data_IF_353845636736
#
_entry.id   IF_353845636736
#
_cell.length_a   1.000
_cell.length_b   1.000
_cell.length_c   1.000
_cell.angle_alpha   90.00
_cell.angle_beta   90.00
_cell.angle_gamma   90.00
#
_symmetry.space_group_name_H-M   'P 1'
#
loop_
_entity.id
_entity.type
_entity.pdbx_description
1 polymer ?
#
# COMPACT_ATOMS: atom_id res chain seq x y z
N UNK A 1 21.64 10.20 21.30
CA UNK A 1 19.86 10.74 21.97
C UNK A 1 18.51 9.90 20.44
N UNK A 2 17.84 9.28 20.72
CA UNK A 2 17.35 9.00 19.40
C UNK A 2 16.27 9.42 19.04
N UNK A 3 16.65 10.18 17.71
CA UNK A 3 16.01 10.89 16.90
C UNK A 3 14.30 10.27 16.74
N UNK A 4 13.64 11.22 16.62
CA UNK A 4 12.39 11.45 16.69
C UNK A 4 11.68 12.62 15.84
N UNK A 5 11.05 11.84 14.54
CA UNK A 5 10.27 12.30 13.42
C UNK A 5 9.14 11.30 13.14
N UNK A 6 8.39 12.50 12.51
CA UNK A 6 6.35 12.30 12.00
C UNK A 6 6.54 12.59 10.37
N UNK A 7 5.25 12.39 9.89
CA UNK A 7 5.14 12.39 8.90
C UNK A 7 4.48 13.81 8.22
N UNK A 8 4.96 14.53 7.47
CA UNK A 8 4.46 15.49 6.98
C UNK A 8 2.94 15.64 5.80
N UNK A 9 2.36 14.23 6.49
CA UNK A 9 1.38 14.31 5.87
C UNK A 9 0.52 15.42 6.12
N UNK A 10 -0.35 16.21 4.45
CA UNK A 10 -1.85 17.16 4.80
C UNK A 10 -2.39 16.72 4.23
N UNK A 11 -3.51 17.03 4.98
CA UNK A 11 -5.05 16.38 4.25
C UNK A 11 -5.48 15.37 4.37
N UNK A 12 -6.00 14.50 3.64
CA UNK A 12 -6.33 13.07 3.66
C UNK A 12 -4.94 12.13 3.12
N UNK A 13 -5.60 11.00 3.62
CA UNK A 13 -4.37 9.83 3.35
C UNK A 13 -5.11 8.72 2.89
N UNK A 14 -4.47 8.30 1.66
CA UNK A 14 -5.35 7.05 1.11
C UNK A 14 -4.25 5.48 1.35
N UNK A 15 -4.61 4.55 1.64
CA UNK A 15 -3.57 3.63 1.91
C UNK A 15 -4.36 2.25 1.16
N UNK A 16 -3.69 1.74 0.93
CA UNK A 16 -3.87 0.22 0.29
C UNK A 16 -3.31 -0.86 0.85
N UNK A 17 -3.51 -1.97 1.53
CA UNK A 17 -2.75 -3.49 1.75
C UNK A 17 -3.49 -3.97 0.87
N UNK A 18 -2.65 -4.99 -0.28
CA UNK A 18 -3.06 -5.70 -0.90
C UNK A 18 -2.07 -6.64 -0.71
N UNK A 19 -2.65 -7.91 -1.20
CA UNK A 19 -1.74 -9.13 -0.38
C UNK A 19 -2.17 -10.78 -0.82
N UNK A 20 -1.32 -11.54 -0.78
CA UNK A 20 -1.94 -13.10 -1.29
C UNK A 20 -1.24 -13.63 0.08
N UNK A 21 -1.54 -15.02 0.03
CA UNK A 21 -1.80 -16.64 0.61
C UNK A 21 -1.33 -17.30 -0.10
N UNK A 22 -0.25 -17.89 -0.18
CA UNK A 22 -0.17 -19.34 -0.45
C UNK A 22 -0.84 -20.33 0.51
N UNK A 23 -1.71 -21.14 0.29
CA UNK A 23 -2.44 -22.32 0.87
C UNK A 23 -1.61 -23.45 0.72
N UNK A 24 -1.73 -23.43 -0.37
CA UNK A 24 -0.86 -24.79 -0.58
C UNK A 24 0.70 -24.16 -1.36
N UNK A 25 1.80 -24.68 -1.09
CA UNK A 25 3.23 -24.36 -1.35
C UNK A 25 3.32 -25.47 -2.88
N UNK A 26 3.30 -26.85 -2.80
CA UNK A 26 3.30 -27.44 -4.07
C UNK A 26 2.50 -26.59 -5.27
N UNK A 27 1.39 -26.25 -5.04
CA UNK A 27 0.74 -25.08 -6.05
C UNK A 27 1.58 -23.43 -6.98
N UNK A 28 3.04 -24.15 -7.19
CA UNK A 28 3.61 -23.26 -7.38
C UNK A 28 3.16 -22.22 -8.94
N UNK A 29 3.12 -23.40 -9.89
CA UNK A 29 2.43 -23.16 -11.39
C UNK A 29 1.04 -21.95 -10.81
N UNK A 30 0.57 -22.01 -9.85
CA UNK A 30 -0.65 -21.00 -9.55
C UNK A 30 0.08 -19.73 -8.70
N UNK A 31 0.31 -20.32 -7.61
CA UNK A 31 0.71 -18.68 -6.74
C UNK A 31 2.14 -18.23 -7.38
N UNK A 32 3.00 -18.62 -8.02
CA UNK A 32 4.53 -17.61 -8.55
C UNK A 32 3.68 -16.49 -9.33
N UNK A 33 2.62 -17.11 -10.61
CA UNK A 33 2.26 -16.07 -10.93
C UNK A 33 1.83 -14.84 -10.90
N UNK A 34 0.72 -14.68 -9.78
CA UNK A 34 -0.03 -13.88 -8.85
C UNK A 34 1.11 -12.83 -8.54
N UNK A 35 2.42 -13.63 -7.42
CA UNK A 35 3.01 -12.81 -6.99
C UNK A 35 3.97 -12.37 -8.19
N UNK A 36 4.59 -12.37 -8.83
CA UNK A 36 5.00 -11.99 -10.19
C UNK A 36 4.66 -10.89 -10.62
N UNK A 37 2.86 -10.55 -10.94
CA UNK A 37 2.10 -10.02 -11.39
C UNK A 37 2.01 -8.70 -10.49
N UNK A 38 1.79 -8.86 -9.22
CA UNK A 38 2.32 -7.96 -8.09
C UNK A 38 3.54 -6.76 -8.27
N UNK A 39 4.36 -7.90 -8.37
CA UNK A 39 5.93 -7.00 -8.60
C UNK A 39 6.07 -6.17 -9.95
N UNK A 40 5.29 -7.06 -10.69
CA UNK A 40 5.30 -5.81 -12.35
C UNK A 40 4.32 -4.92 -12.25
N UNK A 41 3.35 -4.89 -11.26
CA UNK A 41 2.76 -4.26 -11.20
C UNK A 41 2.88 -2.88 -10.70
N UNK A 42 3.78 -3.06 -9.68
CA UNK A 42 4.53 -1.98 -8.87
C UNK A 42 5.38 -1.07 -9.15
N UNK A 43 6.63 -1.91 -10.23
CA UNK A 43 7.24 -1.25 -11.08
C UNK A 43 6.52 -0.21 -12.00
N UNK A 44 5.55 -0.77 -12.98
CA UNK A 44 4.59 0.08 -13.99
C UNK A 44 4.21 1.25 -12.70
N UNK A 45 3.73 1.10 -11.75
CA UNK A 45 3.14 2.13 -11.25
C UNK A 45 4.55 3.26 -10.39
N UNK A 46 5.79 2.53 -10.46
CA UNK A 46 7.35 3.32 -10.37
C UNK A 46 7.57 4.18 -11.27
N UNK A 47 7.35 3.80 -12.84
CA UNK A 47 7.85 4.40 -13.70
C UNK A 47 6.76 5.60 -14.16
N UNK A 48 5.59 5.43 -13.27
CA UNK A 48 4.10 6.39 -13.89
C UNK A 48 3.93 6.89 -12.42
N UNK A 49 4.49 7.61 -11.91
CA UNK A 49 4.37 8.15 -10.68
C UNK A 49 2.80 9.27 -11.33
N UNK A 50 2.36 10.00 -12.21
CA UNK A 50 1.16 10.92 -12.55
C UNK A 50 0.08 9.89 -11.71
N UNK A 51 0.05 8.54 -12.23
CA UNK A 51 -1.15 7.50 -11.50
C UNK A 51 -1.23 7.57 -10.09
N UNK A 52 -0.19 8.04 -9.05
CA UNK A 52 -0.67 8.61 -8.19
C UNK A 52 -0.22 7.97 -6.60
N UNK A 53 0.53 6.67 -6.95
CA UNK A 53 1.56 5.77 -6.30
C UNK A 53 2.01 6.82 -5.26
N UNK A 54 2.66 7.08 -4.45
CA UNK A 54 3.19 7.83 -3.65
C UNK A 54 4.17 7.34 -2.92
N UNK A 55 4.36 5.79 -2.52
CA UNK A 55 5.21 5.40 -2.01
C UNK A 55 4.11 3.64 -1.57
N UNK A 56 5.47 2.62 -1.32
CA UNK A 56 4.79 1.03 -1.52
C UNK A 56 6.18 0.67 -0.42
N UNK A 57 5.51 -0.22 0.46
CA UNK A 57 6.35 -1.37 1.44
C UNK A 57 5.92 -2.58 1.10
N UNK A 58 6.88 -3.77 0.21
CA UNK A 58 6.66 -5.14 0.30
C UNK A 58 6.93 -5.36 1.97
N UNK A 59 5.99 -6.50 1.94
CA UNK A 59 6.18 -7.04 3.42
C UNK A 59 5.90 -8.90 3.14
N UNK A 60 6.21 -8.99 3.96
CA UNK A 60 6.42 -10.40 4.61
C UNK A 60 5.37 -10.98 6.28
N UNK A 61 4.34 -11.12 5.72
CA UNK A 61 3.57 -11.87 7.06
C UNK A 61 3.81 -12.74 7.87
N UNK A 62 4.46 -13.90 7.12
CA UNK A 62 5.08 -14.85 7.35
C UNK A 62 5.39 -15.46 5.98
N UNK A 63 6.06 -16.87 6.46
CA UNK A 63 6.64 -17.57 4.74
C UNK A 63 5.41 -18.03 4.01
N UNK A 64 4.06 -17.67 4.21
CA UNK A 64 3.25 -18.26 3.02
C UNK A 64 2.59 -16.92 2.85
N UNK A 65 2.59 -15.77 3.36
CA UNK A 65 1.82 -14.53 3.42
C UNK A 65 2.25 -13.19 2.81
N UNK A 66 2.15 -12.90 1.39
CA UNK A 66 3.16 -11.39 1.15
C UNK A 66 2.23 -10.61 0.96
N UNK A 67 2.13 -9.44 1.46
CA UNK A 67 1.31 -8.12 1.28
C UNK A 67 2.50 -6.98 0.94
N UNK A 68 1.52 -5.85 0.25
CA UNK A 68 2.19 -4.37 0.04
C UNK A 68 1.20 -3.53 0.46
N UNK A 69 2.04 -2.51 1.08
CA UNK A 69 1.34 -1.40 1.95
C UNK A 69 1.67 -0.45 0.84
N UNK A 70 0.33 0.80 0.34
CA UNK A 70 1.01 1.39 -0.95
C UNK A 70 -0.35 2.75 -0.31
N UNK A 71 0.60 3.96 -0.46
CA UNK A 71 -0.19 4.94 -0.21
C UNK A 71 0.05 5.77 -1.74
N UNK A 72 -1.36 6.26 -1.39
CA UNK A 72 -1.98 7.14 -2.82
C UNK A 72 -1.95 8.48 -2.54
N UNK A 73 -2.14 9.20 -3.47
CA UNK A 73 -2.30 10.67 -3.54
C UNK A 73 -3.48 11.15 -3.53
N UNK A 74 -4.83 10.03 -4.20
CA UNK A 74 -6.12 10.28 -3.43
C UNK A 74 -6.94 8.76 -3.65
N UNK A 75 -8.06 9.13 -3.09
CA UNK A 75 -9.31 7.90 -4.00
C UNK A 75 -9.40 7.49 -5.26
N UNK A 76 -9.52 9.00 -5.98
CA UNK A 76 -9.83 8.96 -7.11
C UNK A 76 -8.91 8.70 -8.01
N UNK A 77 -7.29 8.53 -7.55
CA UNK A 77 -6.38 8.08 -8.19
C UNK A 77 -6.29 6.65 -8.34
N UNK A 78 -6.46 6.26 -7.16
CA UNK A 78 -6.49 4.95 -6.54
C UNK A 78 -7.36 3.91 -7.83
N UNK A 79 -8.39 4.72 -7.27
CA UNK A 79 -9.66 4.01 -8.84
C UNK A 79 -9.68 4.09 -10.11
N UNK A 80 -9.03 5.09 -10.50
CA UNK A 80 -8.93 5.63 -12.09
C UNK A 80 -7.66 4.36 -12.04
N UNK A 81 -6.79 3.99 -11.51
CA UNK A 81 -5.75 3.17 -11.58
C UNK A 81 -6.67 1.53 -11.78
N UNK A 82 -6.72 0.90 -10.80
CA UNK A 82 -7.91 0.16 -10.57
C UNK A 82 -9.00 -0.62 -11.84
N UNK A 83 -9.24 0.54 -12.20
CA UNK A 83 -10.69 0.77 -13.44
C UNK A 83 -9.26 0.83 -14.74
N UNK A 84 -8.71 1.06 -14.97
CA UNK A 84 -7.45 1.83 -16.14
C UNK A 84 -7.31 0.33 -17.13
N UNK A 85 -7.64 0.31 -18.22
CA UNK A 85 -7.40 -0.89 -18.97
C UNK A 85 -6.74 -0.71 -19.81
N UNK A 86 -5.79 0.32 -19.55
CA UNK A 86 -4.23 0.12 -20.17
C UNK A 86 -2.99 -0.11 -18.94
N UNK A 87 -3.82 -0.19 -18.06
CA UNK A 87 -2.88 -1.03 -17.06
C UNK A 87 -2.43 -1.98 -16.94
N UNK A 88 -1.19 -2.62 -16.73
CA UNK A 88 -1.45 -4.00 -16.16
C UNK A 88 -2.31 -4.63 -15.47
N UNK A 89 -2.53 -4.48 -14.20
CA UNK A 89 -3.36 -4.63 -13.49
C UNK A 89 -4.27 -5.07 -14.12
N UNK A 90 -5.43 -4.88 -15.10
CA UNK A 90 -6.20 -5.29 -15.92
C UNK A 90 -6.36 -6.47 -16.57
N UNK A 91 -5.11 -6.46 -16.96
CA UNK A 91 -4.76 -7.79 -17.84
C UNK A 91 -4.34 -8.72 -16.44
N UNK A 92 -3.73 -8.78 -15.95
CA UNK A 92 -3.26 -9.64 -14.67
C UNK A 92 -4.39 -10.21 -13.66
N UNK A 93 -5.83 -8.87 -13.61
CA UNK A 93 -6.53 -9.15 -12.84
C UNK A 93 -7.54 -9.99 -13.46
N UNK A 94 -7.63 -10.32 -15.62
CA UNK A 94 -8.40 -10.73 -16.39
C UNK A 94 -8.00 -12.16 -16.21
N UNK A 95 -6.59 -12.60 -16.17
CA UNK A 95 -5.72 -13.61 -16.01
C UNK A 95 -6.17 -14.12 -14.41
N UNK A 96 -6.29 -13.71 -13.43
CA UNK A 96 -6.83 -14.40 -12.44
C UNK A 96 -8.08 -14.72 -12.39
N UNK A 97 -8.88 -13.91 -12.91
CA UNK A 97 -10.61 -14.03 -12.93
C UNK A 97 -10.59 -15.48 -13.71
N UNK A 98 -9.73 -15.70 -14.78
CA UNK A 98 -9.81 -17.08 -15.99
C UNK A 98 -9.67 -18.18 -14.74
N UNK A 99 -8.64 -18.10 -14.15
CA UNK A 99 -8.16 -19.16 -13.50
C UNK A 99 -9.72 -19.61 -12.48
N UNK A 100 -9.90 -18.19 -11.57
CA UNK A 100 -10.74 -18.55 -10.43
C UNK A 100 -12.39 -19.38 -10.83
N UNK A 101 -12.06 -19.04 -11.83
CA UNK A 101 -13.75 -19.35 -13.12
C UNK A 101 -13.80 -20.46 -13.05
N UNK A 102 -12.28 -21.22 -13.37
CA UNK A 102 -12.19 -22.57 -14.03
C UNK A 102 -12.03 -23.55 -12.78
N UNK A 103 -12.03 -23.06 -11.28
CA UNK A 103 -11.47 -23.37 -10.13
C UNK A 103 -10.35 -23.97 -9.70
N UNK A 104 -9.16 -23.85 -10.69
CA UNK A 104 -8.15 -24.15 -10.35
C UNK A 104 -7.37 -22.90 -9.03
N UNK A 105 -7.80 -22.59 -9.13
CA UNK A 105 -7.33 -21.12 -8.08
C UNK A 105 -7.74 -21.67 -6.45
N UNK A 106 -9.07 -22.34 -6.49
CA UNK A 106 -9.85 -22.42 -4.98
C UNK A 106 -8.86 -23.49 -3.88
N UNK A 107 -9.01 -23.36 -2.45
CA UNK A 107 -8.25 -23.79 -1.45
C UNK A 107 -6.92 -23.88 -2.03
N UNK A 108 -5.99 -22.97 -3.08
CA UNK A 108 -4.61 -23.16 -3.62
C UNK A 108 -3.83 -21.81 -3.39
N UNK A 109 -4.48 -20.47 -3.72
CA UNK A 109 -3.87 -19.22 -3.05
C UNK A 109 -5.31 -18.48 -3.03
N UNK A 110 -4.87 -17.72 -1.63
CA UNK A 110 -5.65 -16.95 -0.98
C UNK A 110 -5.13 -15.26 -1.74
N UNK A 111 -5.88 -14.37 -1.96
CA UNK A 111 -6.08 -12.83 -2.19
C UNK A 111 -6.63 -11.98 -1.20
N UNK A 112 -6.51 -11.15 -1.16
CA UNK A 112 -7.21 -10.50 -0.13
C UNK A 112 -6.85 -8.71 -0.37
N UNK A 113 -7.41 -7.48 -0.32
CA UNK A 113 -7.12 -6.35 0.12
C UNK A 113 -8.21 -5.43 0.71
N UNK A 114 -7.69 -4.64 1.24
CA UNK A 114 -8.35 -3.55 2.41
C UNK A 114 -7.55 -1.85 1.59
N UNK A 115 -8.57 -0.86 1.91
CA UNK A 115 -8.66 0.27 1.36
C UNK A 115 -9.17 1.19 2.45
N UNK A 116 -8.30 2.11 2.86
CA UNK A 116 -8.40 2.85 4.14
C UNK A 116 -8.10 4.24 2.96
N UNK A 117 -9.03 5.64 3.66
CA UNK A 117 -9.54 7.03 3.72
C UNK A 117 -9.37 6.87 4.34
N UNK A 118 -8.47 7.76 5.16
CA UNK A 118 -7.81 8.22 6.43
C UNK A 118 -7.93 10.20 6.34
N UNK A 119 -9.44 10.41 6.66
CA UNK A 119 -9.30 12.21 6.82
C UNK A 119 -8.18 12.81 7.92
N UNK A 120 -7.84 14.21 7.84
CA UNK A 120 -6.69 14.84 8.24
C UNK A 120 -7.23 14.90 9.87
N UNK A 121 -6.36 14.57 10.47
CA UNK A 121 -6.53 14.21 12.04
C UNK A 121 -7.05 13.22 12.13
N UNK A 122 -6.99 11.98 11.55
CA UNK A 122 -7.39 10.64 12.24
C UNK A 122 -6.43 9.60 11.65
N UNK A 123 -5.21 10.21 11.67
CA UNK A 123 -3.82 9.71 11.62
C UNK A 123 -3.00 10.16 12.32
N UNK A 124 -1.80 8.98 12.97
CA UNK A 124 -0.52 9.70 13.64
C UNK A 124 0.70 8.81 13.26
N UNK A 125 1.53 9.33 13.32
CA UNK A 125 3.26 8.32 12.93
C UNK A 125 4.22 8.90 13.89
N UNK A 126 5.06 8.34 14.17
CA UNK A 126 6.62 8.31 14.76
C UNK A 126 7.36 7.74 14.24
N UNK A 127 8.51 7.77 13.93
CA UNK A 127 9.58 7.50 13.88
C UNK A 127 10.71 7.88 14.29
N UNK A 128 11.44 6.92 15.14
CA UNK A 128 12.40 7.03 15.98
C UNK A 128 13.87 6.08 15.26
N UNK A 129 14.80 6.70 15.21
CA UNK A 129 16.38 6.37 14.26
C UNK A 129 16.35 5.40 12.75
N UNK A 130 14.64 6.01 12.22
CA UNK A 130 14.58 5.25 11.44
C UNK A 130 14.61 6.15 10.10
N UNK A 131 14.63 5.80 8.83
CA UNK A 131 14.22 6.58 7.62
C UNK A 131 13.04 6.60 7.27
N UNK A 132 13.14 7.67 6.38
CA UNK A 132 11.97 7.74 5.99
C UNK A 132 10.75 6.73 5.47
N UNK A 133 9.99 6.49 5.83
CA UNK A 133 9.29 4.53 5.92
C UNK A 133 7.79 4.79 5.91
N UNK A 134 7.09 4.50 5.49
CA UNK A 134 5.70 4.43 5.19
C UNK A 134 5.00 5.59 5.09
N UNK A 135 3.95 6.15 5.49
CA UNK A 135 3.39 7.07 5.10
C UNK A 135 4.61 8.58 5.41
N UNK A 136 5.75 8.47 6.02
CA UNK A 136 6.82 9.50 5.88
C UNK A 136 7.72 9.43 4.46
N UNK A 137 7.56 8.32 4.35
CA UNK A 137 7.95 7.95 2.87
C UNK A 137 7.26 8.83 1.60
N UNK A 138 5.93 8.72 1.74
CA UNK A 138 4.70 9.41 0.62
C UNK A 138 4.72 10.58 1.18
N UNK A 139 4.76 11.28 2.23
CA UNK A 139 5.01 12.58 2.21
C UNK A 139 6.05 13.62 3.03
N UNK A 140 6.70 13.12 3.28
CA UNK A 140 8.13 13.63 3.71
C UNK A 140 8.13 13.12 5.42
N UNK A 141 8.91 13.57 5.66
CA UNK A 141 9.40 13.47 7.26
C UNK A 141 9.91 14.70 8.17
N UNK A 142 9.19 14.88 9.19
CA UNK A 142 9.74 16.52 9.56
C UNK A 142 10.01 16.06 11.57
N UNK A 143 10.70 16.60 12.35
CA UNK A 143 11.38 16.84 13.70
C UNK A 143 9.60 16.77 14.21
N UNK A 144 9.55 15.78 15.44
CA UNK A 144 8.25 15.21 15.63
C UNK A 144 7.60 16.62 16.36
N UNK A 145 8.40 17.53 16.82
CA UNK A 145 7.83 18.86 17.37
C UNK A 145 7.04 20.13 16.57
N UNK A 146 7.19 19.38 15.40
CA UNK A 146 6.67 20.38 14.34
C UNK A 146 5.06 19.68 14.26
N UNK A 147 5.01 18.53 15.27
CA UNK A 147 3.08 18.02 15.03
C UNK A 147 2.70 17.74 16.42
N UNK A 148 3.80 18.60 17.73
CA UNK A 148 3.49 18.78 18.74
C UNK A 148 3.86 17.58 19.90
N UNK A 149 3.73 17.49 20.98
CA UNK A 149 4.55 16.43 21.88
C UNK A 149 3.72 15.40 22.26
N UNK A 150 2.24 14.62 21.77
CA UNK A 150 1.47 13.82 22.33
C UNK A 150 1.00 13.22 21.11
N UNK A 151 0.59 12.08 21.05
CA UNK A 151 -0.59 11.40 20.37
C UNK A 151 -1.47 11.97 20.24
N UNK A 152 -1.92 12.66 21.12
CA UNK A 152 -3.58 13.71 20.60
C UNK A 152 -2.93 14.69 19.91
N UNK A 153 -2.04 15.55 20.21
CA UNK A 153 -1.64 16.71 19.61
C UNK A 153 -1.48 16.21 17.70
N UNK A 154 -0.68 15.21 17.62
CA UNK A 154 -0.39 14.88 16.29
C UNK A 154 -2.02 14.28 15.68
N UNK A 155 -3.04 13.88 16.53
CA UNK A 155 -4.34 13.78 15.90
C UNK A 155 -5.33 14.94 15.58
N UNK A 156 -4.88 16.02 16.57
CA UNK A 156 -5.74 16.94 16.60
C UNK A 156 -5.13 18.05 14.88
N UNK A 157 -4.13 17.85 14.27
CA UNK A 157 -3.19 18.53 13.54
C UNK A 157 -4.05 18.78 12.31
N UNK A 158 -3.71 19.66 11.59
CA UNK A 158 -4.65 19.80 10.87
C UNK A 158 -3.79 21.10 9.77
N UNK A 159 -3.56 20.75 8.44
CA UNK A 159 -2.48 21.90 7.54
C UNK A 159 -2.97 23.18 7.07
N UNK A 160 -4.53 23.65 7.33
CA UNK A 160 -5.12 24.19 7.17
C UNK A 160 -5.65 25.48 8.77
N UNK A 161 -5.01 25.05 9.75
CA UNK A 161 -5.34 25.70 10.99
C UNK A 161 -3.59 26.14 11.74
#
# INVERSE_FOLDING_TARGET
MVTRTTADAQGDVVVLLIGMRINRFRAVRLWLPVLLAMLRMLRELEKQPARGLLAKVLLTASPRTYYVVQYWESKEKLYAYATAPDAFHHEAWARLNRKERSGRLRGQVGIWHESYVVPEGSYEAIYGDMPAFGLAAAHGQVPLERRGRSAKDRFAYRSGG
#
